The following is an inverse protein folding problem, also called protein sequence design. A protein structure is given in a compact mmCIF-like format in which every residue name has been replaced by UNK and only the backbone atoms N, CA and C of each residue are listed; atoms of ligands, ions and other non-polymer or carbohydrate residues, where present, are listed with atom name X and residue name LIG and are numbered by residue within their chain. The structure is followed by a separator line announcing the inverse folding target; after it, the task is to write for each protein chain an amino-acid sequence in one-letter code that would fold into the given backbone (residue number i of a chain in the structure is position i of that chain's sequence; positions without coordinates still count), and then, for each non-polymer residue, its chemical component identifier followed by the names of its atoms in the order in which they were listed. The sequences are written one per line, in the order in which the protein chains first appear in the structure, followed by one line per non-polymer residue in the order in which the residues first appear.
data_IF_609096057983
#
_entry.id   IF_609096057983
#
_cell.length_a   1.000
_cell.length_b   1.000
_cell.length_c   1.000
_cell.angle_alpha   90.00
_cell.angle_beta   90.00
_cell.angle_gamma   90.00
#
_symmetry.space_group_name_H-M   'P 1'
#
loop_
_entity.id
_entity.type
_entity.pdbx_description
1 polymer ?
#
# COMPACT_ATOMS: atom_id res chain seq x y z
N UNK A 1 20.58 10.35 -8.47
CA UNK A 1 18.84 10.41 -8.67
C UNK A 1 18.52 11.88 -8.29
N UNK A 2 17.53 12.76 -8.97
CA UNK A 2 16.97 13.75 -8.90
C UNK A 2 15.68 13.69 -8.33
N UNK A 3 15.34 12.84 -7.10
CA UNK A 3 14.23 12.92 -6.11
C UNK A 3 13.78 13.86 -5.98
N UNK A 4 12.90 14.66 -5.58
CA UNK A 4 12.57 15.79 -4.54
C UNK A 4 12.42 15.00 -3.57
N UNK A 5 12.45 15.66 -2.10
CA UNK A 5 12.39 15.93 -0.57
C UNK A 5 10.63 15.39 -0.74
N UNK A 6 10.38 14.63 0.13
CA UNK A 6 8.94 14.62 0.33
C UNK A 6 8.74 14.76 2.16
N UNK A 7 7.45 14.90 2.02
CA UNK A 7 7.23 15.16 3.48
C UNK A 7 7.52 13.98 4.76
N UNK A 8 7.45 13.20 4.26
CA UNK A 8 7.94 11.58 5.09
C UNK A 8 9.36 11.61 4.97
N UNK A 9 10.30 11.80 3.92
CA UNK A 9 11.41 11.81 4.17
C UNK A 9 12.05 13.06 5.14
N UNK A 10 11.87 14.35 5.00
CA UNK A 10 12.21 15.61 5.66
C UNK A 10 11.41 15.16 7.00
N UNK A 11 10.14 14.48 7.29
CA UNK A 11 9.88 14.05 9.08
C UNK A 11 11.09 13.20 9.77
N UNK A 12 11.29 12.46 8.75
CA UNK A 12 11.36 10.85 9.52
C UNK A 12 13.20 11.20 9.81
N UNK A 13 13.59 12.60 8.74
CA UNK A 13 14.90 12.84 9.17
C UNK A 13 15.42 13.76 10.64
N UNK A 14 14.24 14.42 10.55
CA UNK A 14 13.88 15.50 11.62
C UNK A 14 13.67 15.14 12.78
N UNK A 15 12.82 14.21 12.70
CA UNK A 15 12.50 12.93 13.90
C UNK A 15 12.96 11.67 14.28
N UNK A 16 14.31 11.06 14.10
CA UNK A 16 14.38 9.76 14.08
C UNK A 16 14.37 9.17 14.91
N UNK A 17 13.86 9.62 16.65
CA UNK A 17 13.54 8.59 17.18
C UNK A 17 12.01 8.09 17.30
N UNK A 18 11.29 8.85 16.24
CA UNK A 18 9.57 8.30 16.28
C UNK A 18 9.07 7.21 15.93
N UNK A 19 9.93 6.40 15.09
CA UNK A 19 9.92 5.42 14.38
C UNK A 19 11.13 4.83 13.80
N UNK A 20 11.18 3.41 14.35
CA UNK A 20 12.52 2.68 14.01
C UNK A 20 12.69 2.86 12.73
N UNK A 21 13.88 3.85 12.42
CA UNK A 21 14.63 3.49 11.12
C UNK A 21 14.30 4.80 9.97
N UNK A 22 14.06 4.82 8.84
CA UNK A 22 13.21 5.56 7.69
C UNK A 22 12.78 4.96 6.26
N UNK A 23 12.18 5.73 5.54
CA UNK A 23 12.34 4.99 4.05
C UNK A 23 13.22 4.70 3.47
N UNK A 24 13.90 5.65 3.36
CA UNK A 24 15.30 5.88 2.69
C UNK A 24 16.06 4.76 1.14
N UNK A 25 15.90 3.47 1.88
CA UNK A 25 15.70 2.52 0.99
C UNK A 25 14.95 1.59 1.25
N UNK A 26 14.47 1.08 2.07
CA UNK A 26 12.90 0.17 2.45
C UNK A 26 13.17 -0.63 2.00
N UNK A 27 12.70 -1.50 0.86
CA UNK A 27 12.36 -2.53 0.27
C UNK A 27 13.26 -2.59 -0.87
N UNK A 28 13.64 -1.51 -1.61
CA UNK A 28 14.82 -1.02 -2.31
C UNK A 28 14.07 -1.55 -3.90
N UNK A 29 12.75 -1.28 -4.08
CA UNK A 29 11.74 -1.81 -5.64
C UNK A 29 12.06 -0.96 -6.23
N UNK A 30 12.55 0.47 -6.10
CA UNK A 30 13.14 1.25 -7.25
C UNK A 30 14.63 0.73 -8.16
N UNK A 31 15.34 -0.03 -7.31
CA UNK A 31 16.44 -0.97 -8.14
C UNK A 31 16.23 -2.23 -8.66
N UNK A 32 15.40 -2.57 -7.76
CA UNK A 32 14.87 -4.29 -7.57
C UNK A 32 13.40 -4.34 -8.65
N UNK A 33 12.82 -3.63 -9.37
CA UNK A 33 11.58 -3.76 -9.56
C UNK A 33 11.79 -4.88 -10.53
N UNK A 34 12.69 -5.24 -11.31
CA UNK A 34 12.80 -6.27 -11.86
C UNK A 34 12.24 -7.71 -11.29
N UNK A 35 12.80 -7.99 -10.11
CA UNK A 35 12.38 -8.86 -8.90
C UNK A 35 11.59 -9.17 -8.73
N UNK A 36 10.64 -7.59 -8.73
CA UNK A 36 9.33 -7.41 -8.05
C UNK A 36 8.35 -7.71 -8.79
N UNK A 37 8.82 -7.65 -10.43
CA UNK A 37 7.84 -8.49 -11.40
C UNK A 37 7.54 -9.60 -11.75
N UNK A 38 9.06 -10.34 -10.96
CA UNK A 38 8.94 -11.97 -11.03
C UNK A 38 8.31 -12.51 -10.46
N UNK A 39 8.31 -11.69 -9.32
CA UNK A 39 7.48 -12.07 -7.86
C UNK A 39 5.95 -12.19 -8.18
N UNK A 40 5.66 -11.34 -8.61
CA UNK A 40 4.09 -11.38 -9.57
C UNK A 40 3.63 -12.64 -9.79
N UNK A 41 4.97 -12.80 -10.93
CA UNK A 41 4.63 -14.33 -11.87
C UNK A 41 4.42 -15.41 -11.26
N UNK A 42 5.57 -15.60 -10.13
CA UNK A 42 5.62 -16.41 -9.27
C UNK A 42 4.59 -16.44 -8.31
N UNK A 43 3.88 -15.35 -8.27
CA UNK A 43 2.30 -16.01 -7.55
C UNK A 43 1.60 -16.47 -8.36
N UNK A 44 1.80 -15.39 -9.78
CA UNK A 44 0.43 -15.98 -11.04
C UNK A 44 -0.48 -14.76 -10.58
N UNK A 45 0.09 -13.76 -9.64
CA UNK A 45 -0.78 -12.23 -10.33
C UNK A 45 -1.66 -11.97 -11.91
N UNK A 46 -2.72 -11.62 -11.39
CA UNK A 46 -3.23 -11.14 -12.77
C UNK A 46 -2.87 -9.84 -12.96
N UNK A 47 -3.07 -8.87 -11.77
CA UNK A 47 -3.01 -7.09 -11.47
C UNK A 47 -2.54 -7.05 -10.48
N UNK A 48 -1.17 -6.25 -10.70
CA UNK A 48 -0.36 -5.61 -9.67
C UNK A 48 -0.55 -4.46 -9.42
N UNK A 49 -1.16 -3.15 -8.42
CA UNK A 49 -1.38 -2.33 -7.91
C UNK A 49 -0.17 -1.40 -7.21
N UNK A 50 0.25 -0.73 -7.57
CA UNK A 50 1.40 0.25 -7.09
C UNK A 50 1.13 1.78 -7.29
N UNK A 51 1.85 2.84 -6.14
CA UNK A 51 1.60 3.76 -6.11
C UNK A 51 2.67 4.39 -7.33
N UNK A 52 2.67 6.07 -7.71
CA UNK A 52 3.35 6.81 -8.39
C UNK A 52 4.14 8.01 -6.91
N UNK A 53 5.20 7.82 -6.63
CA UNK A 53 6.04 8.68 -6.19
C UNK A 53 6.23 10.39 -6.55
N UNK A 54 5.02 11.16 -6.42
CA UNK A 54 5.12 12.20 -6.92
C UNK A 54 6.39 12.70 -7.09
N UNK A 55 6.90 12.78 -5.63
CA UNK A 55 8.47 13.79 -5.72
C UNK A 55 9.52 13.11 -6.54
N UNK A 56 9.18 11.66 -7.02
CA UNK A 56 9.86 11.26 -8.02
C UNK A 56 9.81 11.37 -9.64
N UNK A 57 8.51 11.37 -10.16
CA UNK A 57 8.33 12.01 -11.11
C UNK A 57 7.82 13.59 -11.28
N UNK A 58 7.79 14.61 -10.75
CA UNK A 58 7.67 15.62 -10.27
C UNK A 58 8.76 16.08 -9.11
N UNK A 59 9.87 16.71 -9.01
CA UNK A 59 10.89 16.93 -7.84
C UNK A 59 10.72 17.99 -7.42
N UNK A 60 10.18 19.10 -8.09
CA UNK A 60 9.80 20.49 -7.31
C UNK A 60 8.32 20.13 -7.39
N UNK A 61 7.76 19.38 -6.87
CA UNK A 61 6.15 19.10 -6.84
C UNK A 61 5.06 20.20 -8.04
N UNK A 62 5.51 20.63 -8.97
CA UNK A 62 4.85 21.16 -9.93
C UNK A 62 5.33 20.50 -11.60
N UNK A 63 4.11 20.77 -12.64
CA UNK A 63 4.63 19.66 -13.61
C UNK A 63 5.34 21.17 -14.71
N UNK A 64 5.75 21.41 -14.77
CA UNK A 64 7.18 22.19 -14.85
C UNK A 64 8.27 21.70 -14.96
N UNK A 65 8.40 20.62 -14.31
CA UNK A 65 9.75 20.00 -14.40
C UNK A 65 9.34 18.60 -13.98
N UNK A 66 9.43 17.92 -15.18
CA UNK A 66 9.72 15.78 -14.95
C UNK A 66 10.56 15.29 -14.80
N UNK A 67 10.96 14.48 -14.17
CA UNK A 67 12.50 13.27 -14.09
C UNK A 67 12.44 12.30 -15.33
N UNK A 68 13.36 12.62 -16.12
CA UNK A 68 13.41 11.66 -16.91
C UNK A 68 13.55 10.23 -16.08
N UNK A 69 14.26 10.49 -15.26
CA UNK A 69 14.50 9.14 -14.49
C UNK A 69 13.32 8.21 -13.21
N UNK A 70 12.83 9.40 -13.31
CA UNK A 70 11.49 9.40 -12.42
C UNK A 70 10.38 8.34 -13.45
N UNK A 71 10.12 8.76 -14.50
CA UNK A 71 9.54 8.66 -16.04
C UNK A 71 9.76 7.48 -16.58
N UNK A 72 11.36 7.02 -17.06
CA UNK A 72 11.93 5.67 -16.68
C UNK A 72 11.70 4.38 -15.87
N UNK A 73 11.55 4.37 -14.50
CA UNK A 73 11.16 3.57 -13.88
C UNK A 73 10.00 3.31 -13.91
N UNK A 74 9.05 4.19 -13.84
CA UNK A 74 7.82 4.26 -14.07
C UNK A 74 7.39 3.17 -15.15
N UNK A 75 7.89 4.05 -16.43
CA UNK A 75 7.35 3.00 -17.49
C UNK A 75 8.02 1.76 -17.78
N UNK A 76 9.06 1.52 -17.35
CA UNK A 76 9.69 0.25 -17.42
C UNK A 76 9.06 -0.84 -16.32
N UNK A 77 8.32 -0.48 -14.90
CA UNK A 77 7.80 -0.98 -14.32
C UNK A 77 6.04 -1.36 -14.72
N UNK A 78 5.56 -0.07 -15.49
CA UNK A 78 4.32 -0.58 -16.14
C UNK A 78 4.53 -1.50 -17.42
N UNK A 79 5.80 -1.37 -18.31
CA UNK A 79 5.81 -2.48 -19.72
C UNK A 79 5.62 -3.44 -19.14
N UNK A 80 6.63 -3.80 -17.92
CA UNK A 80 6.99 -4.91 -17.25
C UNK A 80 5.56 -6.05 -16.72
N UNK A 81 4.52 -5.50 -16.14
CA UNK A 81 3.93 -5.65 -14.89
C UNK A 81 2.22 -5.49 -15.83
N UNK A 82 1.78 -5.34 -17.16
CA UNK A 82 0.52 -4.61 -17.65
C UNK A 82 -0.45 -5.37 -18.68
N UNK A 83 -1.42 -5.54 -18.26
CA UNK A 83 -3.17 -5.11 -19.01
C UNK A 83 -3.74 -4.11 -18.52
N UNK A 84 -3.45 -3.51 -17.36
CA UNK A 84 -4.60 -2.88 -16.64
C UNK A 84 -3.98 -1.40 -15.65
N UNK A 85 -4.55 -0.63 -15.45
CA UNK A 85 -4.31 0.41 -14.91
C UNK A 85 -4.52 1.10 -13.58
N UNK A 86 -4.52 1.32 -11.91
CA UNK A 86 -5.29 1.75 -10.74
C UNK A 86 -4.13 2.14 -10.14
N UNK A 87 -4.87 3.41 -9.89
CA UNK A 87 -3.92 4.29 -8.86
C UNK A 87 -4.95 5.09 -7.86
N UNK A 88 -4.44 5.31 -6.48
CA UNK A 88 -5.38 5.56 -5.19
C UNK A 88 -4.53 6.83 -5.11
N UNK A 89 -5.65 7.72 -4.93
CA UNK A 89 -4.87 8.99 -4.36
C UNK A 89 -6.09 9.16 -3.25
N UNK A 90 -5.22 9.39 -1.94
CA UNK A 90 -6.28 9.35 -0.89
C UNK A 90 -6.89 11.19 -0.57
N UNK A 91 -5.68 12.04 -0.65
CA UNK A 91 -5.94 13.18 -0.84
C UNK A 91 -4.50 14.51 -1.46
N UNK A 92 -5.34 15.62 -1.65
CA UNK A 92 -4.28 16.87 -2.02
C UNK A 92 -4.23 17.55 -0.60
N UNK A 93 -2.78 17.90 -0.12
CA UNK A 93 -2.65 19.18 0.87
C UNK A 93 -1.60 20.14 0.26
N UNK A 94 -1.94 21.51 0.12
CA UNK A 94 -1.03 22.64 0.56
C UNK A 94 -0.09 22.69 1.19
N UNK A 95 1.05 22.87 1.35
CA UNK A 95 1.81 23.26 2.09
C UNK A 95 2.20 24.53 1.65
N UNK A 96 2.76 25.61 3.17
CA UNK A 96 3.33 26.50 3.24
C UNK A 96 4.22 26.77 4.29
N UNK A 97 4.64 27.72 4.64
CA UNK A 97 5.45 28.17 6.04
C UNK A 97 4.37 28.99 6.54
N UNK A 98 4.66 28.42 8.09
CA UNK A 98 3.31 28.86 8.90
C UNK A 98 3.66 30.79 9.55
N UNK A 99 2.57 31.13 9.57
CA UNK A 99 2.53 32.65 9.70
C UNK A 99 3.21 33.23 10.89
N UNK A 100 3.77 34.11 11.19
CA UNK A 100 4.24 35.17 12.45
C UNK A 100 2.87 34.70 13.70
N UNK A 101 3.33 33.62 14.80
CA UNK A 101 2.18 33.24 15.58
C UNK A 101 1.30 32.33 15.45
N UNK A 102 1.23 31.81 14.30
CA UNK A 102 0.24 30.93 13.56
C UNK A 102 0.14 29.20 14.52
N UNK A 103 -0.41 28.28 14.99
CA UNK A 103 -0.39 27.31 15.69
C UNK A 103 -0.09 26.54 14.82
N UNK A 104 1.34 25.34 14.75
CA UNK A 104 1.47 24.62 14.04
C UNK A 104 0.71 23.26 14.36
N UNK A 105 0.26 22.36 13.22
CA UNK A 105 0.17 20.64 13.29
C UNK A 105 1.44 20.08 13.51
N UNK A 106 1.16 19.16 14.60
CA UNK A 106 2.29 17.96 14.83
C UNK A 106 2.18 16.93 14.24
N UNK A 107 1.64 16.73 13.50
CA UNK A 107 0.88 15.52 12.33
C UNK A 107 1.50 15.74 10.84
N UNK A 108 1.60 14.11 10.17
CA UNK A 108 2.38 14.42 8.82
C UNK A 108 0.54 14.42 7.76
N UNK A 109 -0.42 15.36 8.39
CA UNK A 109 -1.60 15.58 7.93
C UNK A 109 -2.18 17.20 8.30
N UNK A 110 -1.55 17.51 9.18
CA UNK A 110 -1.82 19.32 9.87
C UNK A 110 -0.63 20.21 9.81
N UNK A 111 0.48 19.71 10.39
CA UNK A 111 2.00 20.47 10.21
C UNK A 111 3.29 19.92 10.46
N UNK A 112 3.85 20.24 10.17
CA UNK A 112 5.54 19.94 11.43
C UNK A 112 6.11 21.39 12.03
N UNK A 113 5.83 21.40 13.24
CA UNK A 113 6.10 22.57 14.13
C UNK A 113 7.82 23.19 14.49
N UNK A 114 8.57 22.42 13.52
CA UNK A 114 10.03 21.88 13.89
C UNK A 114 10.63 22.85 12.74
N UNK A 115 9.93 22.49 11.69
CA UNK A 115 10.10 23.16 10.35
C UNK A 115 9.25 24.43 9.75
N UNK A 116 8.62 24.83 10.41
CA UNK A 116 7.48 26.05 10.62
C UNK A 116 6.48 25.85 9.25
N UNK A 117 5.96 24.69 9.12
CA UNK A 117 5.53 24.82 8.02
C UNK A 117 3.89 24.51 8.43
N UNK A 118 3.13 24.67 7.89
CA UNK A 118 1.69 24.15 7.46
C UNK A 118 1.50 23.41 6.69
N UNK A 119 0.70 22.84 6.70
CA UNK A 119 -0.28 21.33 5.54
C UNK A 119 -1.76 21.71 5.89
N UNK A 120 -2.06 22.05 5.07
CA UNK A 120 -3.87 22.40 4.85
C UNK A 120 -4.35 22.24 3.48
N UNK A 121 -5.58 21.41 3.74
CA UNK A 121 -6.52 21.51 2.39
C UNK A 121 -7.45 22.63 2.10
N UNK A 122 -7.38 22.80 1.02
CA UNK A 122 -8.33 24.30 0.32
C UNK A 122 -9.40 24.46 1.27
N UNK A 123 -10.33 25.21 1.96
CA UNK A 123 -11.31 25.36 2.67
C UNK A 123 -12.44 24.94 1.56
N UNK A 124 -12.35 25.41 0.54
CA UNK A 124 -13.79 24.83 -0.64
C UNK A 124 -13.65 23.74 -0.84
N UNK A 125 -12.93 22.53 0.14
CA UNK A 125 -12.58 21.07 -0.50
C UNK A 125 -13.53 20.12 0.68
N UNK A 126 -14.33 19.56 0.68
CA UNK A 126 -15.11 18.13 1.19
C UNK A 126 -14.05 17.33 2.32
N UNK A 127 -14.21 17.57 3.42
CA UNK A 127 -13.54 17.16 4.58
C UNK A 127 -13.85 15.22 5.57
N UNK A 128 -13.03 14.39 5.59
CA UNK A 128 -13.40 13.10 6.28
C UNK A 128 -12.55 13.24 7.51
N UNK A 129 -13.49 11.68 7.70
CA UNK A 129 -12.80 11.93 9.42
C UNK A 129 -12.20 10.07 9.51
N UNK A 130 -11.41 9.92 10.02
CA UNK A 130 -10.97 8.74 11.04
C UNK A 130 -9.66 8.71 11.44
N UNK A 131 -9.78 7.16 12.41
CA UNK A 131 -8.95 7.57 13.80
C UNK A 131 -9.04 5.45 13.55
N UNK A 132 -9.01 4.77 12.84
CA UNK A 132 -9.53 3.60 12.80
C UNK A 132 -8.27 2.35 12.70
N UNK A 133 -8.42 1.49 12.95
CA UNK A 133 -8.11 -0.27 12.10
C UNK A 133 -8.37 -1.17 13.18
N UNK A 134 -9.36 -1.94 12.95
CA UNK A 134 -10.04 -3.29 13.94
C UNK A 134 -10.82 -4.28 12.97
N UNK A 135 -10.05 -5.66 13.62
CA UNK A 135 -10.45 -6.65 12.68
C UNK A 135 -11.89 -7.19 12.66
N UNK A 136 -12.25 -7.32 11.54
CA UNK A 136 -14.18 -8.16 12.07
C UNK A 136 -14.34 -7.88 10.55
N UNK A 137 -13.85 -9.30 10.39
CA UNK A 137 -14.35 -10.22 8.46
C UNK A 137 -15.85 -9.98 8.38
N UNK A 138 -16.62 -10.34 8.93
CA UNK A 138 -17.91 -9.86 9.07
C UNK A 138 -18.44 -8.79 8.44
N UNK A 139 -17.88 -7.66 8.74
CA UNK A 139 -18.15 -6.71 8.75
C UNK A 139 -17.86 -6.23 7.31
N UNK A 140 -16.78 -7.14 6.74
CA UNK A 140 -16.37 -6.55 5.13
C UNK A 140 -17.68 -6.89 3.94
N UNK A 141 -18.32 -8.00 4.49
CA UNK A 141 -19.80 -8.81 3.61
C UNK A 141 -20.51 -7.90 4.15
N UNK A 142 -21.07 -7.76 5.20
CA UNK A 142 -22.01 -6.60 5.35
C UNK A 142 -21.36 -5.42 5.06
N UNK A 143 -20.85 -4.71 4.76
CA UNK A 143 -20.30 -3.52 4.10
C UNK A 143 -20.47 -3.24 2.41
N UNK A 144 -20.29 -4.88 2.05
CA UNK A 144 -20.18 -5.12 0.55
C UNK A 144 -21.74 -5.05 0.29
N UNK A 145 -22.46 -5.54 1.25
CA UNK A 145 -23.93 -6.08 0.89
C UNK A 145 -24.74 -4.61 0.63
N UNK A 146 -24.41 -3.91 2.07
CA UNK A 146 -25.25 -2.34 2.24
C UNK A 146 -24.68 -1.89 0.95
N UNK A 147 -23.22 -1.44 0.47
CA UNK A 147 -22.75 -0.67 -0.63
C UNK A 147 -23.96 -0.88 -1.80
N UNK A 148 -23.84 -2.37 -2.26
CA UNK A 148 -24.59 -2.95 -3.14
C UNK A 148 -26.11 -2.06 -3.11
N UNK A 149 -27.19 -3.04 -2.08
CA UNK A 149 -28.09 -1.85 -1.31
C UNK A 149 -28.70 -0.80 -1.16
N UNK A 150 -27.87 0.06 -1.21
CA UNK A 150 -27.86 1.39 -0.84
C UNK A 150 -27.38 2.49 -2.27
N UNK A 151 -26.31 2.15 -2.83
CA UNK A 151 -26.07 2.88 -3.94
C UNK A 151 -26.09 2.31 -5.44
N UNK A 152 -26.69 1.22 -5.48
CA UNK A 152 -27.00 0.39 -6.54
C UNK A 152 -25.57 0.31 -7.64
N UNK A 153 -24.59 0.05 -6.87
CA UNK A 153 -23.40 -0.27 -7.29
C UNK A 153 -23.19 -1.68 -8.51
N UNK A 154 -22.75 -0.94 -9.71
CA UNK A 154 -22.82 -1.86 -10.88
C UNK A 154 -21.72 -3.03 -10.82
N UNK A 155 -20.51 -2.39 -9.53
CA UNK A 155 -18.92 -3.39 -9.68
C UNK A 155 -18.63 -2.68 -7.91
N UNK A 156 -17.61 -3.69 -7.78
CA UNK A 156 -16.78 -3.51 -6.74
C UNK A 156 -15.72 -3.77 -6.49
N UNK A 157 -14.65 -3.08 -6.10
CA UNK A 157 -12.90 -3.53 -6.11
C UNK A 157 -12.64 -3.76 -4.35
N UNK A 158 -12.03 -4.42 -4.44
CA UNK A 158 -11.50 -4.85 -3.36
C UNK A 158 -9.60 -4.18 -3.12
N UNK A 159 -9.68 -3.05 -3.19
CA UNK A 159 -8.67 -2.03 -3.70
C UNK A 159 -7.22 -2.60 -2.64
N UNK A 160 -7.83 -3.06 -1.07
CA UNK A 160 -6.69 -3.03 0.03
C UNK A 160 -6.79 -4.39 0.91
N UNK A 161 -6.37 -5.23 1.68
CA UNK A 161 -6.72 -6.21 2.45
C UNK A 161 -5.80 -7.21 3.13
N UNK A 162 -5.14 -7.07 4.27
CA UNK A 162 -3.93 -7.43 4.70
C UNK A 162 -4.04 -7.53 6.14
N UNK A 163 -3.20 -8.83 6.43
CA UNK A 163 -2.38 -9.00 7.61
C UNK A 163 -1.66 -8.60 8.33
N UNK A 164 -1.73 -7.76 9.67
CA UNK A 164 -0.39 -7.15 10.65
C UNK A 164 0.13 -8.31 11.19
N UNK A 165 1.02 -8.44 10.65
CA UNK A 165 2.33 -9.10 12.46
C UNK A 165 3.09 -8.70 12.58
N UNK A 166 3.97 -8.49 13.80
CA UNK A 166 4.98 -7.77 14.16
C UNK A 166 6.22 -8.65 14.46
N UNK A 167 5.60 -10.21 14.07
CA UNK A 167 6.73 -10.81 14.24
C UNK A 167 6.37 -12.45 12.62
N UNK A 168 6.15 -12.19 11.46
CA UNK A 168 6.07 -12.58 10.50
C UNK A 168 7.27 -13.46 10.54
N UNK A 169 7.10 -14.67 10.43
CA UNK A 169 8.14 -16.03 10.17
C UNK A 169 7.55 -16.67 8.71
N UNK A 170 8.48 -17.18 7.96
CA UNK A 170 8.41 -17.71 6.19
C UNK A 170 7.23 -18.75 6.66
N UNK A 171 6.65 -19.56 7.87
CA UNK A 171 5.86 -20.25 7.86
C UNK A 171 4.37 -19.29 8.82
N UNK A 172 4.34 -18.29 7.83
CA UNK A 172 2.94 -17.20 8.16
C UNK A 172 1.52 -17.73 8.62
N UNK A 173 0.98 -18.93 9.08
CA UNK A 173 -0.17 -19.68 9.19
C UNK A 173 -1.12 -18.80 9.63
N UNK A 174 -0.61 -17.57 10.33
CA UNK A 174 -1.86 -16.33 10.90
C UNK A 174 -2.07 -15.69 9.57
N UNK A 175 -1.32 -15.26 9.24
CA UNK A 175 -1.42 -14.63 7.66
C UNK A 175 -2.52 -15.31 6.59
N UNK A 176 -1.81 -16.38 6.52
CA UNK A 176 -3.00 -17.34 5.64
C UNK A 176 -4.24 -17.55 6.07
N UNK A 177 -4.25 -18.29 7.73
CA UNK A 177 -5.82 -18.20 7.98
C UNK A 177 -6.66 -16.74 7.66
N UNK A 178 -6.05 -15.91 8.14
CA UNK A 178 -6.91 -14.07 7.40
C UNK A 178 -6.99 -13.70 6.53
N UNK A 179 -6.05 -14.31 5.59
CA UNK A 179 -6.73 -14.01 4.07
C UNK A 179 -7.52 -15.31 3.27
N UNK A 180 -7.69 -16.19 3.75
CA UNK A 180 -8.55 -17.85 3.48
C UNK A 180 -9.57 -16.62 4.43
N UNK A 181 -10.30 -16.68 5.17
CA UNK A 181 -11.38 -16.08 5.55
C UNK A 181 -12.07 -15.08 5.27
N UNK A 182 -11.03 -13.90 5.08
CA UNK A 182 -11.96 -12.61 3.87
C UNK A 182 -12.06 -13.13 2.44
N UNK A 183 -11.07 -13.42 2.33
CA UNK A 183 -11.52 -14.19 0.72
C UNK A 183 -12.79 -15.00 0.43
N UNK A 184 -13.25 -16.33 1.66
CA UNK A 184 -14.38 -17.30 1.92
C UNK A 184 -15.57 -15.70 1.86
N UNK A 185 -15.75 -14.75 3.15
CA UNK A 185 -16.46 -14.02 2.82
C UNK A 185 -16.84 -12.89 1.46
N UNK A 186 -15.75 -12.63 1.19
CA UNK A 186 -15.98 -12.13 -0.49
C UNK A 186 -16.93 -12.98 -1.52
N UNK A 187 -16.13 -14.55 -1.66
CA UNK A 187 -16.98 -15.77 -2.19
C UNK A 187 -18.55 -15.68 -2.12
N UNK A 188 -19.05 -15.35 -0.41
CA UNK A 188 -20.06 -15.86 -0.18
C UNK A 188 -21.12 -14.33 -0.48
N UNK A 189 -20.21 -13.14 -0.31
CA UNK A 189 -20.53 -11.95 -1.42
C UNK A 189 -21.18 -12.12 -2.58
N UNK A 190 -20.11 -12.62 -2.90
CA UNK A 190 -20.79 -12.82 -4.50
C UNK A 190 -21.81 -13.75 -4.91
N UNK A 191 -21.28 -14.55 -4.22
CA UNK A 191 -22.74 -15.02 -4.09
C UNK A 191 -24.46 -14.47 -3.59
N UNK A 192 -24.05 -13.93 -2.46
CA UNK A 192 -25.30 -12.88 -2.22
C UNK A 192 -25.44 -11.83 -3.03
N UNK A 193 -25.01 -12.58 -5.11
CA UNK A 193 -25.08 -11.19 -5.72
C UNK A 193 -24.10 -10.23 -5.73
N UNK A 194 -23.25 -9.64 -4.91
CA UNK A 194 -22.50 -8.59 -4.86
C UNK A 194 -21.30 -9.07 -6.22
N UNK A 195 -21.55 -7.77 -6.69
CA UNK A 195 -20.68 -7.74 -8.10
C UNK A 195 -19.02 -7.51 -8.09
N UNK A 196 -18.21 -8.75 -7.51
CA UNK A 196 -17.12 -8.18 -6.63
C UNK A 196 -16.18 -8.55 -8.01
N UNK A 197 -15.22 -7.49 -8.56
CA UNK A 197 -14.71 -7.86 -9.73
C UNK A 197 -12.98 -7.92 -9.78
N UNK A 198 -12.73 -7.46 -8.51
CA UNK A 198 -11.02 -7.57 -7.87
C UNK A 198 -11.20 -7.85 -6.68
N UNK A 199 -10.23 -7.99 -6.05
CA UNK A 199 -9.04 -7.88 -4.60
C UNK A 199 -8.16 -7.78 -4.58
N UNK A 200 -7.39 -6.88 -3.78
CA UNK A 200 -5.65 -6.58 -4.04
C UNK A 200 -5.10 -6.97 -2.36
N UNK A 201 -4.66 -8.07 -2.37
CA UNK A 201 -3.84 -8.59 -1.55
C UNK A 201 -2.67 -7.52 -0.64
N UNK A 202 -3.02 -6.88 0.78
CA UNK A 202 -1.53 -5.87 1.11
C UNK A 202 -1.13 -7.14 1.79
N UNK A 203 0.44 -7.36 1.62
CA UNK A 203 1.44 -6.61 0.28
C UNK A 203 1.94 -7.51 -0.50
N UNK A 204 2.08 -7.61 -1.17
CA UNK A 204 3.75 -8.07 -2.04
C UNK A 204 4.77 -8.77 -1.30
N UNK A 205 5.16 -7.84 -0.43
CA UNK A 205 6.11 -8.06 0.15
C UNK A 205 6.50 -6.64 1.52
N UNK A 206 7.16 -7.41 2.31
CA UNK A 206 7.10 -6.35 3.30
C UNK A 206 8.17 -5.51 3.45
N UNK A 207 7.68 -3.94 3.51
CA UNK A 207 7.40 -3.01 2.96
C UNK A 207 7.93 -1.63 4.40
N UNK A 208 8.65 -0.82 4.32
CA UNK A 208 8.28 0.25 5.03
C UNK A 208 6.52 1.13 5.66
N UNK A 209 5.97 0.07 6.87
CA UNK A 209 4.73 0.88 7.33
C UNK A 209 5.12 1.16 8.74
N UNK A 210 5.25 2.51 9.28
CA UNK A 210 5.23 2.25 10.91
C UNK A 210 6.79 2.13 11.09
N UNK A 211 7.77 1.93 10.34
CA UNK A 211 9.02 1.09 10.60
C UNK A 211 9.24 0.10 10.01
N UNK A 212 10.14 -1.12 10.24
CA UNK A 212 10.93 -2.39 9.79
C UNK A 212 9.92 -3.39 10.29
N UNK A 213 9.23 -3.17 11.53
CA UNK A 213 8.67 -4.19 12.21
C UNK A 213 6.98 -4.67 11.60
N UNK A 214 6.88 -3.54 11.12
CA UNK A 214 5.33 -4.28 10.21
C UNK A 214 5.72 -5.20 9.06
N UNK A 215 5.04 -6.32 9.30
CA UNK A 215 5.15 -6.92 8.43
C UNK A 215 3.66 -8.14 7.93
N UNK A 216 3.26 -7.45 6.32
CA UNK A 216 2.24 -7.70 5.56
C UNK A 216 2.37 -8.20 4.72
N UNK A 217 3.56 -8.56 4.03
CA UNK A 217 3.89 -9.19 2.83
C UNK A 217 4.23 -10.72 2.10
N UNK A 218 3.49 -11.03 1.18
CA UNK A 218 3.71 -12.59 1.13
C UNK A 218 5.32 -12.83 1.15
N UNK A 219 6.19 -12.23 0.66
CA UNK A 219 7.53 -12.18 0.92
C UNK A 219 8.12 -11.26 1.82
N UNK A 220 8.84 -11.97 2.38
CA UNK A 220 9.70 -11.50 3.22
C UNK A 220 10.82 -10.63 2.89
N UNK A 221 11.27 -9.61 3.59
CA UNK A 221 12.31 -8.82 2.71
C UNK A 221 13.59 -8.71 3.94
N UNK A 222 14.46 -9.40 3.52
CA UNK A 222 15.80 -8.80 4.57
C UNK A 222 15.99 -7.56 4.10
N UNK A 223 15.78 -6.51 5.73
CA UNK A 223 16.70 -5.05 5.63
C UNK A 223 17.95 -5.69 6.27
N UNK A 224 18.45 -6.52 6.57
CA UNK A 224 19.86 -6.07 7.09
C UNK A 224 20.84 -6.42 5.51
N UNK A 225 20.54 -7.19 4.66
CA UNK A 225 21.10 -7.79 3.33
C UNK A 225 20.74 -6.57 2.71
N UNK A 226 22.16 -5.97 1.98
CA UNK A 226 21.99 -4.84 1.32
C UNK A 226 21.26 -4.83 -0.14
N UNK A 227 21.34 -6.76 -1.03
CA UNK A 227 20.36 -7.52 -2.09
C UNK A 227 18.82 -6.91 -1.25
N UNK A 228 18.18 -6.44 -0.50
CA UNK A 228 17.23 -6.69 -0.03
C UNK A 228 16.36 -8.22 0.14
N UNK A 229 17.21 -9.53 0.08
CA UNK A 229 16.72 -10.88 -0.58
C UNK A 229 15.01 -10.63 -0.25
N UNK A 230 14.47 -11.54 -1.26
CA UNK A 230 12.75 -11.27 -0.95
C UNK A 230 12.90 -12.96 -1.05
N UNK A 231 12.31 -13.58 0.16
CA UNK A 231 12.03 -15.21 0.59
C UNK A 231 10.31 -15.38 0.56
N UNK A 232 9.82 -16.20 -0.26
CA UNK A 232 8.42 -15.94 -0.28
C UNK A 232 7.54 -17.13 1.16
N UNK A 233 6.78 -16.31 1.69
CA UNK A 233 6.20 -16.87 2.73
C UNK A 233 5.33 -18.00 2.39
N UNK A 234 4.54 -18.59 3.31
CA UNK A 234 3.51 -19.60 3.52
C UNK A 234 2.24 -19.25 2.13
N UNK A 235 2.49 -17.64 3.20
CA UNK A 235 1.17 -17.06 2.53
C UNK A 235 1.27 -17.14 1.10
N UNK A 236 2.36 -16.77 0.26
CA UNK A 236 2.65 -16.45 -1.08
C UNK A 236 2.27 -18.01 -1.57
N UNK A 237 2.54 -18.74 -1.73
CA UNK A 237 1.89 -20.01 -2.08
C UNK A 237 0.41 -20.51 -1.27
N UNK A 238 -0.33 -20.01 -0.60
CA UNK A 238 -1.22 -20.08 -0.18
C UNK A 238 -2.19 -19.34 -1.56
N UNK A 239 -1.51 -17.76 -1.45
CA UNK A 239 -2.18 -17.06 -2.36
C UNK A 239 -2.09 -17.57 -4.21
N UNK A 240 -0.55 -17.89 -4.09
CA UNK A 240 -0.57 -18.33 -5.53
C UNK A 240 -1.89 -19.36 -5.87
N UNK A 241 -2.00 -20.43 -4.81
CA UNK A 241 -3.06 -21.73 -5.08
C UNK A 241 -4.06 -21.19 -5.21
N UNK A 242 -4.40 -20.11 -4.46
CA UNK A 242 -6.22 -19.44 -4.39
C UNK A 242 -6.42 -18.96 -6.04
N UNK A 243 -5.58 -18.01 -6.52
CA UNK A 243 -5.27 -17.69 -7.86
C UNK A 243 -5.23 -18.73 -9.01
N UNK A 244 -5.06 -19.65 -8.79
CA UNK A 244 -4.48 -20.56 -9.78
C UNK A 244 -6.51 -21.61 -9.45
N UNK A 245 -6.99 -21.97 -8.57
CA UNK A 245 -7.84 -22.77 -8.40
C UNK A 245 -9.21 -22.73 -8.13
N UNK A 246 -9.13 -20.49 -7.77
CA UNK A 246 -9.97 -20.44 -7.09
C UNK A 246 -10.93 -20.89 -5.85
N UNK A 247 -10.11 -21.09 -5.18
CA UNK A 247 -10.48 -22.20 -4.10
C UNK A 247 -10.02 -21.74 -2.61
N UNK A 248 -10.62 -21.35 -1.95
CA UNK A 248 -10.14 -21.09 -0.50
C UNK A 248 -9.70 -22.47 0.52
N UNK A 249 -10.37 -23.27 0.17
CA UNK A 249 -9.95 -24.62 1.08
C UNK A 249 -8.72 -24.69 1.34
N UNK A 250 -8.43 -25.23 2.55
CA UNK A 250 -6.53 -25.62 2.78
C UNK A 250 -6.22 -26.83 2.69
N UNK A 251 -6.44 -27.98 1.77
CA UNK A 251 -6.09 -28.90 1.10
C UNK A 251 -5.00 -29.13 0.71
N UNK A 252 -4.19 -29.56 2.11
CA UNK A 252 -2.72 -29.39 1.46
C UNK A 252 -1.63 -27.94 1.65
N UNK A 253 -0.78 -27.46 2.45
CA UNK A 253 0.08 -26.84 2.87
C UNK A 253 1.27 -27.48 3.11
#
# INVERSE_FOLDING_TARGET
MNRGESNWDRYLHLFPDTIDGNGDVACDSYHLWRRDVQMCEEVGLDMYRFSIAWSRLLPTGLPNYISEDGKNYYNNLIDGTFDFYALNHYSSLLVRKAKPGEAIGKTLVDGIEELGIVLEADPSWEKGDIKWLTVHPEGLRQQLNYLKNTYNLSEIMITENGFFSSNASLNDVRTVNYTRKYLEQVALAIQDGVNVTAYFHWSLMDNFDKGYDAKFGLYAVDFTDTNRTRTPRLSSRYYSKVIKTHCTDPEDY
#
